data_IF_065909999808
#
_entry.id   IF_065909999808
#
_cell.length_a   1.000
_cell.length_b   1.000
_cell.length_c   1.000
_cell.angle_alpha   90.00
_cell.angle_beta   90.00
_cell.angle_gamma   90.00
#
_symmetry.space_group_name_H-M   'P 1'
#
loop_
_entity.id
_entity.type
_entity.pdbx_description
1 polymer ?
#
# COMPACT_ATOMS: atom_id res chain seq x y z
N UNK A 1 -0.84 6.70 9.92
CA UNK A 1 0.68 6.59 10.17
C UNK A 1 0.40 6.85 12.11
N UNK A 2 0.20 8.17 12.29
CA UNK A 2 0.08 8.28 13.99
C UNK A 2 -1.25 7.44 14.53
N UNK A 3 -2.21 7.53 13.74
CA UNK A 3 -3.34 7.00 14.76
C UNK A 3 -3.29 5.15 15.00
N UNK A 4 -2.93 4.72 13.84
CA UNK A 4 -2.73 3.27 14.09
C UNK A 4 -1.03 3.10 15.42
N UNK A 5 -0.29 3.97 15.33
CA UNK A 5 0.93 4.07 16.17
C UNK A 5 0.04 4.25 17.48
N UNK A 6 -0.57 4.93 17.70
CA UNK A 6 -1.40 5.57 18.92
C UNK A 6 -2.36 4.07 19.46
N UNK A 7 -3.14 3.67 18.41
CA UNK A 7 -4.15 2.86 18.88
C UNK A 7 -3.16 1.09 19.32
N UNK A 8 -2.26 1.13 18.43
CA UNK A 8 -1.55 -0.16 18.49
C UNK A 8 -0.68 -0.16 20.20
N UNK A 9 -0.12 1.47 20.92
CA UNK A 9 0.12 1.53 21.98
C UNK A 9 -0.67 1.21 22.85
N UNK A 10 -1.66 1.66 22.87
CA UNK A 10 -2.71 1.52 23.46
C UNK A 10 -3.27 0.07 23.93
N UNK A 11 -3.28 -0.72 23.00
CA UNK A 11 -3.88 -2.33 23.26
C UNK A 11 -2.95 -3.23 23.26
N UNK A 12 -1.46 -2.93 23.15
CA UNK A 12 -0.72 -3.74 22.96
C UNK A 12 0.58 -3.72 23.78
N UNK A 13 1.19 -2.22 24.26
CA UNK A 13 2.08 -1.74 24.78
C UNK A 13 3.32 -1.49 23.81
N UNK A 14 4.41 -1.77 24.48
CA UNK A 14 5.45 -1.78 23.28
C UNK A 14 5.71 -2.73 22.51
N UNK A 15 5.43 -3.81 22.22
CA UNK A 15 5.20 -4.89 21.43
C UNK A 15 4.47 -4.76 20.09
N UNK A 16 3.10 -3.96 20.87
CA UNK A 16 1.99 -3.30 19.48
C UNK A 16 2.52 -1.94 19.31
N UNK A 17 3.05 -1.26 20.16
CA UNK A 17 4.12 0.00 19.03
C UNK A 17 4.90 -0.42 18.05
N UNK A 18 5.64 -1.78 18.18
CA UNK A 18 6.73 -2.02 17.22
C UNK A 18 6.25 -3.03 15.95
N UNK A 19 5.27 -3.85 16.13
CA UNK A 19 4.45 -4.37 15.24
C UNK A 19 3.72 -3.41 14.31
N UNK A 20 3.26 -2.50 14.90
CA UNK A 20 2.11 -0.89 13.95
C UNK A 20 3.46 -0.11 13.22
N UNK A 21 4.47 0.03 13.98
CA UNK A 21 5.57 0.85 12.84
C UNK A 21 6.14 -0.17 12.09
N UNK A 22 6.85 -1.30 12.35
CA UNK A 22 7.07 -2.27 11.38
C UNK A 22 6.07 -2.32 10.22
N UNK A 23 4.50 -2.31 10.58
CA UNK A 23 3.86 -2.41 9.59
C UNK A 23 3.49 -1.50 8.58
N UNK A 24 3.73 -0.36 9.51
CA UNK A 24 3.24 0.92 9.08
C UNK A 24 4.63 1.58 7.35
N UNK A 25 5.88 1.07 8.27
CA UNK A 25 7.19 1.43 7.32
C UNK A 25 7.21 0.55 6.11
N UNK A 26 6.65 -0.64 6.17
CA UNK A 26 6.69 -1.86 5.24
C UNK A 26 5.76 -0.94 4.13
N UNK A 27 4.53 -0.80 4.68
CA UNK A 27 2.94 -0.55 3.92
C UNK A 27 3.80 0.59 3.22
N UNK A 28 4.20 1.61 3.53
CA UNK A 28 4.62 2.86 3.27
C UNK A 28 5.30 2.65 1.79
N UNK A 29 6.24 2.06 2.17
CA UNK A 29 7.99 1.88 1.46
C UNK A 29 7.16 1.10 0.30
N UNK A 30 6.38 0.03 0.23
CA UNK A 30 6.23 -1.01 -1.06
C UNK A 30 5.13 0.22 -1.68
N UNK A 31 4.07 0.71 -1.40
CA UNK A 31 2.91 1.13 -2.16
C UNK A 31 3.78 2.48 -2.71
N UNK A 32 4.71 2.76 -1.90
CA UNK A 32 5.44 4.35 -2.84
C UNK A 32 6.09 3.92 -3.85
N UNK A 33 7.17 2.67 -3.71
CA UNK A 33 8.00 2.35 -4.67
C UNK A 33 6.85 1.41 -6.38
N UNK A 34 4.93 0.88 -5.21
CA UNK A 34 4.73 0.21 -6.43
C UNK A 34 4.50 2.05 -7.59
N UNK A 35 4.01 2.60 -6.56
CA UNK A 35 2.75 4.31 -7.12
C UNK A 35 4.07 4.78 -8.08
N UNK A 36 5.54 4.65 -7.72
CA UNK A 36 6.49 5.07 -8.66
C UNK A 36 6.37 4.22 -9.76
N UNK A 37 7.01 3.03 -9.77
CA UNK A 37 6.57 2.35 -11.14
C UNK A 37 5.89 2.15 -11.96
N UNK A 38 4.45 2.57 -11.38
CA UNK A 38 3.27 2.17 -11.96
C UNK A 38 3.42 3.84 -13.07
N UNK A 39 3.58 4.46 -12.12
CA UNK A 39 3.78 6.09 -13.11
C UNK A 39 4.91 6.25 -14.05
N UNK A 40 5.91 5.42 -13.52
CA UNK A 40 6.92 5.47 -14.44
C UNK A 40 6.80 4.34 -15.77
N UNK A 41 6.17 3.65 -15.49
CA UNK A 41 6.02 2.38 -16.91
C UNK A 41 4.24 3.27 -18.00
N UNK A 42 3.41 4.44 -17.11
CA UNK A 42 2.27 4.65 -17.49
C UNK A 42 2.62 6.35 -18.45
N UNK A 43 3.71 6.53 -17.93
CA UNK A 43 4.36 7.93 -19.26
C UNK A 43 5.54 6.75 -20.14
N UNK A 44 5.22 5.72 -20.40
CA UNK A 44 6.17 5.03 -21.28
C UNK A 44 5.23 4.45 -22.85
N UNK A 45 3.84 3.99 -21.66
CA UNK A 45 2.85 3.57 -22.32
C UNK A 45 1.48 3.49 -21.43
N UNK A 46 0.74 4.39 -22.28
CA UNK A 46 -0.62 4.41 -21.61
C UNK A 46 -1.26 3.18 -22.15
N UNK A 47 -1.40 2.35 -23.00
CA UNK A 47 -2.07 1.10 -22.94
C UNK A 47 -1.61 -0.01 -22.17
N UNK A 48 -0.33 -0.25 -21.62
CA UNK A 48 0.08 -1.08 -20.89
C UNK A 48 0.11 -0.64 -19.21
N UNK A 49 -0.92 0.68 -19.18
CA UNK A 49 -0.88 1.15 -17.76
C UNK A 49 -2.03 -0.46 -16.61
N UNK A 50 -2.83 -0.20 -17.29
CA UNK A 50 -4.33 -1.11 -16.26
C UNK A 50 -3.16 -2.74 -16.11
N UNK A 51 -2.68 -3.40 -17.14
CA UNK A 51 -2.38 -4.52 -16.75
C UNK A 51 -0.88 -4.47 -15.43
N UNK A 52 0.12 -3.49 -16.40
CA UNK A 52 0.74 -3.07 -15.26
C UNK A 52 1.03 -2.56 -14.05
N UNK A 53 -0.41 -1.79 -13.37
CA UNK A 53 -0.86 -1.56 -12.22
C UNK A 53 -1.38 -2.74 -11.65
N UNK A 54 -2.02 -4.19 -11.86
CA UNK A 54 -2.69 -4.98 -10.97
C UNK A 54 -1.26 -5.77 -11.29
N UNK A 55 -0.59 -5.79 -12.33
CA UNK A 55 1.10 -6.61 -11.69
C UNK A 55 1.89 -5.76 -10.92
N UNK A 56 1.81 -4.58 -10.52
CA UNK A 56 2.65 -3.88 -9.44
C UNK A 56 2.12 -3.77 -8.20
N UNK A 57 0.54 -3.72 -8.03
CA UNK A 57 -0.05 -4.17 -7.02
C UNK A 57 -0.01 -5.62 -6.40
N UNK A 58 -0.22 -6.51 -6.99
CA UNK A 58 -0.23 -7.66 -7.11
C UNK A 58 1.51 -7.76 -6.31
N UNK A 59 2.06 -7.45 -6.67
CA UNK A 59 3.61 -7.86 -6.48
C UNK A 59 3.91 -7.11 -4.96
N UNK A 60 2.89 -5.76 -4.78
CA UNK A 60 3.37 -4.79 -3.34
C UNK A 60 2.55 -5.72 -2.57
N UNK A 61 1.58 -6.44 -2.88
CA UNK A 61 1.02 -6.99 -1.64
C UNK A 61 1.40 -8.63 -1.23
N UNK A 62 2.12 -9.07 -2.25
CA UNK A 62 3.37 -10.54 -2.06
C UNK A 62 4.48 -9.89 -1.17
N UNK A 63 4.81 -8.79 -1.15
CA UNK A 63 5.65 -8.43 -0.63
C UNK A 63 5.52 -7.91 1.00
N UNK A 64 4.19 -7.75 1.12
CA UNK A 64 3.77 -7.31 2.18
C UNK A 64 3.28 -8.60 3.14
N UNK A 65 3.00 -9.22 2.60
CA UNK A 65 2.48 -10.94 3.09
C UNK A 65 3.98 -11.54 3.02
N UNK A 66 5.01 -11.34 2.58
CA UNK A 66 5.95 -11.81 2.87
C UNK A 66 7.27 -11.04 4.01
N UNK A 67 6.69 -9.75 4.38
CA UNK A 67 7.17 -9.42 5.31
C UNK A 67 6.27 -9.36 6.39
N UNK A 68 4.70 -9.59 6.26
CA UNK A 68 4.32 -10.17 7.78
C UNK A 68 4.62 -11.80 7.88
N UNK A 69 5.19 -12.58 6.90
CA UNK A 69 5.71 -13.93 7.36
C UNK A 69 6.48 -14.02 8.11
N UNK A 70 8.10 -12.86 7.54
CA UNK A 70 9.12 -12.76 8.55
C UNK A 70 8.74 -12.10 10.00
N UNK A 71 7.92 -10.87 9.96
CA UNK A 71 7.86 -10.96 11.34
C UNK A 71 6.74 -12.09 12.04
N UNK A 72 6.45 -12.74 11.41
CA UNK A 72 5.71 -13.84 12.23
C UNK A 72 6.47 -15.09 12.84
N UNK A 73 8.03 -15.27 11.96
CA UNK A 73 8.91 -16.07 12.41
C UNK A 73 9.46 -15.16 13.52
N UNK A 74 9.62 -13.87 13.22
CA UNK A 74 10.42 -12.88 14.77
C UNK A 74 9.83 -12.61 15.93
N UNK A 75 8.67 -12.84 15.65
CA UNK A 75 7.80 -11.90 16.83
C UNK A 75 6.35 -12.96 17.10
N UNK A 76 6.03 -12.86 18.12
CA UNK A 76 5.13 -13.36 18.54
C UNK A 76 3.90 -12.82 18.30
N UNK A 77 2.33 -13.24 18.75
CA UNK A 77 1.14 -12.52 17.87
C UNK A 77 0.65 -11.46 18.58
N UNK A 78 1.38 -10.53 19.46
CA UNK A 78 1.64 -9.36 20.09
C UNK A 78 2.08 -8.38 19.15
N UNK A 79 3.20 -9.11 18.30
CA UNK A 79 3.82 -7.84 16.86
C UNK A 79 3.17 -7.93 16.01
N UNK A 80 2.76 -9.28 15.55
CA UNK A 80 2.24 -10.03 14.15
C UNK A 80 0.56 -9.32 13.85
N UNK A 81 0.00 -9.11 14.69
CA UNK A 81 -1.45 -8.25 15.17
C UNK A 81 -1.28 -7.04 14.82
N UNK A 82 -0.39 -6.05 15.52
CA UNK A 82 -0.71 -4.84 15.07
C UNK A 82 0.00 -4.43 13.73
N UNK A 83 1.17 -4.67 13.60
CA UNK A 83 1.66 -5.14 12.08
C UNK A 83 0.63 -4.85 11.13
N UNK A 84 -0.11 -5.91 10.94
CA UNK A 84 -0.95 -6.78 9.61
C UNK A 84 -2.47 -5.39 10.34
N UNK A 85 -2.95 -5.29 10.78
CA UNK A 85 -3.74 -4.14 11.17
C UNK A 85 -3.14 -2.48 10.49
N UNK A 86 -2.25 -2.59 10.75
CA UNK A 86 -1.12 -1.28 10.24
C UNK A 86 -1.13 -1.63 8.42
N UNK A 87 -0.59 -2.55 7.96
CA UNK A 87 -0.59 -3.00 6.72
C UNK A 87 -2.31 -2.83 6.15
N UNK A 88 -3.06 -2.95 6.72
CA UNK A 88 -4.31 -2.97 6.50
C UNK A 88 -4.85 -1.75 6.44
N UNK A 89 -5.12 -0.95 7.42
CA UNK A 89 -5.21 0.37 7.54
C UNK A 89 -4.69 1.16 6.41
N UNK A 90 -3.62 1.15 5.99
CA UNK A 90 -2.66 2.34 5.22
C UNK A 90 -2.89 1.88 3.91
N UNK A 91 -3.23 0.50 3.77
CA UNK A 91 -3.37 0.16 2.32
C UNK A 91 -4.83 0.70 1.93
N UNK A 92 -5.82 0.73 2.87
CA UNK A 92 -7.16 1.18 2.36
C UNK A 92 -6.97 2.72 2.19
N UNK A 93 -6.25 3.55 3.62
CA UNK A 93 -6.35 5.06 3.14
C UNK A 93 -5.34 5.02 1.90
N UNK A 94 -4.58 4.90 1.09
CA UNK A 94 -3.55 5.17 0.44
C UNK A 94 -4.33 4.80 -0.97
N UNK A 95 -5.10 3.57 -1.13
CA UNK A 95 -5.82 3.72 -2.23
C UNK A 95 -7.06 4.25 -2.06
N UNK A 96 -7.90 4.63 -1.03
CA UNK A 96 -8.68 5.33 -0.94
C UNK A 96 -8.16 6.84 -1.41
N UNK A 97 -7.49 7.20 -0.91
CA UNK A 97 -6.40 8.44 -1.10
C UNK A 97 -6.25 8.60 -2.96
N UNK A 98 -5.56 7.65 -3.32
CA UNK A 98 -5.07 7.36 -4.73
C UNK A 98 -6.14 7.85 -5.56
N UNK A 99 -7.57 6.96 -5.46
CA UNK A 99 -8.54 6.77 -6.31
C UNK A 99 -8.96 8.16 -6.17
N UNK A 100 -9.42 8.84 -4.81
CA UNK A 100 -10.02 10.33 -4.89
C UNK A 100 -8.63 11.32 -5.63
N UNK A 101 -7.80 10.81 -5.78
CA UNK A 101 -6.66 12.13 -6.44
C UNK A 101 -6.65 11.52 -7.97
N UNK A 102 -6.45 10.46 -8.17
CA UNK A 102 -6.83 9.83 -10.07
C UNK A 102 -8.41 10.71 -10.32
N UNK A 103 -9.50 10.66 -9.26
CA UNK A 103 -11.10 11.02 -10.03
C UNK A 103 -10.82 12.76 -9.97
N UNK A 104 -10.30 13.43 -8.69
CA UNK A 104 -9.88 14.93 -8.95
C UNK A 104 -9.34 15.35 -9.96
N UNK A 105 -7.89 14.73 -9.74
CA UNK A 105 -7.33 15.67 -11.29
C UNK A 105 -7.68 15.65 -12.65
N UNK A 106 -8.40 14.34 -13.19
CA UNK A 106 -9.16 13.91 -14.37
C UNK A 106 -8.06 13.79 -15.32
N UNK A 107 -6.89 13.01 -14.55
CA UNK A 107 -5.55 12.74 -15.68
C UNK A 107 -6.04 11.57 -16.53
N UNK A 108 -5.42 12.45 -17.71
CA UNK A 108 -5.78 11.43 -19.24
C UNK A 108 -5.09 10.10 -19.12
N UNK A 109 -4.86 9.38 -18.43
CA UNK A 109 -4.45 7.92 -18.37
C UNK A 109 -5.21 7.27 -19.23
N UNK A 110 -6.19 7.55 -19.14
CA UNK A 110 -7.59 6.22 -20.06
C UNK A 110 -8.10 7.55 -21.03
N UNK A 111 -7.65 8.56 -21.91
CA UNK A 111 -8.32 8.57 -23.18
C UNK A 111 -7.30 7.42 -24.01
N UNK A 112 -8.77 6.70 -24.01
CA UNK A 112 -8.96 6.08 -25.17
C UNK A 112 -9.22 6.71 -26.47
N UNK A 113 -8.36 6.51 -27.54
CA UNK A 113 -8.70 7.26 -28.93
C UNK A 113 -9.87 6.29 -29.34
N UNK A 114 -11.33 7.69 -29.17
CA UNK A 114 -12.15 7.27 -29.92
C UNK A 114 -13.49 7.33 -28.65
N UNK A 115 -13.11 8.21 -27.88
CA UNK A 115 -14.26 8.81 -26.94
C UNK A 115 -15.53 9.50 -27.69
N UNK A 116 -15.36 10.29 -28.61
CA UNK A 116 -15.61 11.54 -29.46
C UNK A 116 -16.24 10.76 -31.08
N UNK A 117 -17.16 9.80 -30.63
CA UNK A 117 -17.03 9.14 -32.70
C UNK A 117 -18.86 8.44 -32.56
#
# INVERSE_FOLDING_TARGET
MLAALVVAFVLAGTDGLTGAAIGSIATVVVLAVGSWAMFWIAAKSPALSLPAAVGVFTLSGMVLFVVLLVVSQAGGDAVVRPAAFSVMVLTVAWTTTFAFLVRRERIPLFDLPGADS
#
